data_IF_601979260379
#
_entry.id   IF_601979260379
#
_cell.length_a   1.000
_cell.length_b   1.000
_cell.length_c   1.000
_cell.angle_alpha   90.00
_cell.angle_beta   90.00
_cell.angle_gamma   90.00
#
_symmetry.space_group_name_H-M   'P 1'
#
loop_
_entity.id
_entity.type
_entity.pdbx_description
1 polymer ?
#
# COMPACT_ATOMS: atom_id res chain seq x y z
N UNK A 1 33.10 9.27 1.92
CA UNK A 1 32.63 7.67 1.75
C UNK A 1 31.26 7.92 1.49
N UNK A 2 30.34 7.00 0.93
CA UNK A 2 29.24 7.06 0.75
C UNK A 2 28.64 6.18 2.42
N UNK A 3 27.08 7.32 2.35
CA UNK A 3 26.24 7.04 3.50
C UNK A 3 25.68 5.90 2.92
N UNK A 4 24.52 5.03 4.26
CA UNK A 4 23.95 3.97 4.36
C UNK A 4 23.09 4.06 2.86
N UNK A 5 21.98 5.16 2.84
CA UNK A 5 20.96 5.84 2.38
C UNK A 5 21.45 5.80 0.48
N UNK A 6 22.66 5.88 0.50
CA UNK A 6 23.40 6.54 -1.27
C UNK A 6 24.08 4.93 -1.77
N UNK A 7 24.25 3.92 -0.52
CA UNK A 7 24.22 2.79 -1.11
C UNK A 7 23.06 1.97 -1.72
N UNK A 8 22.05 2.20 -0.64
CA UNK A 8 20.25 1.73 -1.28
C UNK A 8 19.97 1.99 -2.35
N UNK A 9 20.26 3.40 -2.42
CA UNK A 9 19.61 4.09 -3.28
C UNK A 9 21.19 3.47 -4.94
N UNK A 10 21.93 3.32 -4.62
CA UNK A 10 22.87 3.18 -5.64
C UNK A 10 23.54 4.52 -6.44
N UNK A 11 23.44 5.33 -5.75
CA UNK A 11 23.49 6.86 -6.10
C UNK A 11 24.02 8.44 -5.20
N UNK A 12 24.73 9.06 -5.28
CA UNK A 12 25.51 10.14 -4.06
C UNK A 12 23.56 10.96 -4.42
N UNK A 13 24.18 12.08 -3.02
CA UNK A 13 22.57 13.00 -2.88
C UNK A 13 22.55 13.76 -4.09
N UNK A 14 21.35 13.96 -4.37
CA UNK A 14 21.10 15.37 -5.17
C UNK A 14 21.15 14.57 -6.93
N UNK A 15 21.34 13.59 -6.91
CA UNK A 15 21.45 12.25 -8.42
C UNK A 15 19.59 12.08 -8.38
N UNK A 16 18.95 12.22 -9.54
CA UNK A 16 17.84 11.56 -9.99
C UNK A 16 17.91 10.15 -10.34
N UNK A 17 17.28 9.13 -9.66
CA UNK A 17 17.41 7.65 -9.95
C UNK A 17 16.19 6.76 -10.22
N UNK A 18 16.01 5.89 -10.80
CA UNK A 18 14.98 5.05 -10.94
C UNK A 18 15.58 3.85 -10.47
N UNK A 19 14.32 3.07 -9.27
CA UNK A 19 14.63 2.01 -8.52
C UNK A 19 13.37 1.36 -8.33
N UNK A 20 13.76 0.10 -8.88
CA UNK A 20 12.66 -1.14 -8.35
C UNK A 20 12.29 -0.75 -6.87
N UNK A 21 10.73 -1.13 -6.51
CA UNK A 21 10.34 -0.35 -5.25
C UNK A 21 10.24 -2.40 -4.55
N UNK A 22 10.87 -2.57 -3.16
CA UNK A 22 10.75 -4.03 -3.15
C UNK A 22 9.46 -4.10 -2.63
N UNK A 23 8.79 -2.90 -1.88
CA UNK A 23 7.35 -3.71 -1.42
C UNK A 23 6.52 -2.24 -1.40
N UNK A 24 5.56 -1.80 -1.10
CA UNK A 24 4.59 -0.82 -1.47
C UNK A 24 3.63 -1.06 -0.33
N UNK A 25 2.71 -0.34 0.24
CA UNK A 25 1.78 -0.38 1.14
C UNK A 25 0.33 1.21 1.15
N UNK A 26 -0.90 0.97 1.34
CA UNK A 26 -1.51 1.53 1.70
C UNK A 26 -2.14 1.52 2.52
N UNK A 27 -2.85 1.76 3.34
CA UNK A 27 -4.18 1.58 4.47
C UNK A 27 -5.21 2.27 3.89
N UNK A 28 -6.50 1.59 4.41
CA UNK A 28 -7.72 2.04 4.28
C UNK A 28 -8.00 3.33 3.67
N UNK A 29 -7.97 4.31 4.20
CA UNK A 29 -7.82 5.72 3.89
C UNK A 29 -7.13 6.42 2.41
N UNK A 30 -5.82 5.77 2.32
CA UNK A 30 -5.04 6.39 0.87
C UNK A 30 -4.87 5.24 0.29
N UNK A 31 -5.67 3.76 0.58
CA UNK A 31 -5.52 2.78 -0.88
C UNK A 31 -6.70 3.31 -1.35
N UNK A 32 -8.51 4.12 -1.31
CA UNK A 32 -9.17 4.32 -1.62
C UNK A 32 -8.57 5.26 -3.36
N UNK A 33 -7.46 6.39 -2.24
CA UNK A 33 -7.13 7.72 -3.49
C UNK A 33 -6.36 6.85 -4.00
N UNK A 34 -5.40 5.58 -3.99
CA UNK A 34 -4.29 5.34 -4.79
C UNK A 34 -5.27 4.85 -5.70
N UNK A 35 -6.18 3.59 -5.51
CA UNK A 35 -6.85 2.52 -6.57
C UNK A 35 -7.57 4.07 -7.48
N UNK A 36 -8.31 4.81 -7.15
CA UNK A 36 -9.11 5.84 -7.85
C UNK A 36 -7.84 6.50 -9.16
N UNK A 37 -5.88 6.98 -7.98
CA UNK A 37 -5.61 7.33 -9.01
C UNK A 37 -4.91 6.24 -10.54
N UNK A 38 -4.37 4.81 -9.84
CA UNK A 38 -4.51 3.73 -10.61
C UNK A 38 -5.38 3.66 -12.17
N UNK A 39 -7.09 3.88 -11.67
CA UNK A 39 -8.36 3.74 -12.45
C UNK A 39 -7.70 5.06 -13.42
N UNK A 40 -7.72 5.98 -13.29
CA UNK A 40 -7.36 7.41 -14.30
C UNK A 40 -6.26 7.29 -14.88
N UNK A 41 -4.91 6.40 -14.10
CA UNK A 41 -3.78 6.39 -15.21
C UNK A 41 -4.25 5.51 -16.64
N UNK A 42 -5.65 4.56 -16.10
CA UNK A 42 -5.79 3.32 -17.19
C UNK A 42 -4.90 2.04 -16.61
N UNK A 43 -4.60 1.91 -15.69
CA UNK A 43 -3.99 0.97 -15.23
C UNK A 43 -4.68 -0.77 -15.11
N UNK A 44 -5.25 -1.49 -15.76
CA UNK A 44 -6.09 -2.29 -15.73
C UNK A 44 -5.70 -3.72 -14.77
N UNK A 45 -4.10 -3.70 -14.82
CA UNK A 45 -3.36 -4.85 -13.75
C UNK A 45 -2.51 -4.38 -13.37
N UNK A 46 -1.88 -5.07 -12.20
CA UNK A 46 -0.79 -4.46 -11.38
C UNK A 46 0.47 -5.44 -11.50
N UNK A 47 1.36 -4.46 -11.83
CA UNK A 47 2.67 -5.47 -12.56
C UNK A 47 2.88 -6.48 -11.02
N UNK A 48 3.10 -6.24 -10.27
CA UNK A 48 3.67 -7.13 -8.90
C UNK A 48 2.45 -6.99 -7.38
N UNK A 49 1.52 -7.75 -7.93
CA UNK A 49 0.61 -7.75 -6.40
C UNK A 49 1.12 -8.41 -5.28
N UNK A 50 2.11 -9.23 -5.28
CA UNK A 50 3.02 -9.98 -4.66
C UNK A 50 3.82 -8.83 -3.81
N UNK A 51 4.20 -7.73 -4.33
CA UNK A 51 4.88 -6.47 -3.41
C UNK A 51 3.97 -5.49 -2.90
N UNK A 52 2.83 -5.75 -3.30
CA UNK A 52 1.42 -4.77 -2.79
C UNK A 52 0.95 -5.64 -1.50
N UNK A 53 0.38 -4.28 -0.68
CA UNK A 53 -0.45 -4.54 0.56
C UNK A 53 -1.37 -3.58 0.79
N UNK A 54 -2.91 -4.07 1.22
CA UNK A 54 -3.68 -3.00 2.06
C UNK A 54 -3.96 -3.52 3.24
N UNK A 55 -3.94 -2.55 3.74
CA UNK A 55 -3.79 -3.15 5.89
C UNK A 55 -4.92 -2.09 6.31
N UNK A 56 -5.84 -2.02 6.75
CA UNK A 56 -6.83 -1.44 7.73
C UNK A 56 -6.57 -1.22 8.94
N UNK A 57 -6.13 0.27 8.92
CA UNK A 57 -6.27 0.42 10.98
C UNK A 57 -6.64 1.41 11.27
N UNK A 58 -6.65 2.84 10.08
CA UNK A 58 -6.86 4.35 10.94
C UNK A 58 -8.65 4.44 11.28
N UNK A 59 -9.22 3.59 10.21
CA UNK A 59 -10.72 3.83 10.68
C UNK A 59 -11.26 2.21 10.67
N UNK A 60 -10.74 1.90 12.08
CA UNK A 60 -11.71 0.27 12.49
C UNK A 60 -12.33 0.65 13.91
N UNK A 61 -13.07 0.20 14.06
CA UNK A 61 -14.29 0.08 13.48
C UNK A 61 -14.31 0.99 12.21
N UNK A 62 -15.19 1.15 11.29
CA UNK A 62 -15.54 2.13 10.03
C UNK A 62 -16.29 3.21 11.44
N UNK A 63 -16.04 4.10 10.92
CA UNK A 63 -16.81 5.35 11.97
C UNK A 63 -18.38 5.99 11.75
N UNK A 64 -18.23 5.86 10.10
CA UNK A 64 -19.63 6.20 9.24
C UNK A 64 -19.73 5.02 8.44
N UNK A 65 -21.06 5.08 7.95
CA UNK A 65 -21.63 4.29 6.48
C UNK A 65 -20.84 4.58 5.23
N UNK A 66 -20.11 5.54 5.05
CA UNK A 66 -19.24 5.79 3.99
C UNK A 66 -18.17 4.97 3.87
N UNK A 67 -17.77 5.21 5.01
CA UNK A 67 -16.14 4.75 5.90
C UNK A 67 -16.45 2.98 5.55
N UNK A 68 -17.31 2.24 6.01
CA UNK A 68 -17.78 0.64 5.57
C UNK A 68 -18.23 0.75 4.45
N UNK A 69 -18.68 1.31 3.60
CA UNK A 69 -18.78 1.68 1.72
C UNK A 69 -17.74 1.42 1.09
N UNK A 70 -16.54 2.47 1.32
CA UNK A 70 -15.37 2.02 0.71
C UNK A 70 -14.31 1.40 1.40
N UNK A 71 -14.21 0.38 2.45
CA UNK A 71 -13.66 -0.44 2.91
C UNK A 71 -14.17 -1.81 2.43
N UNK A 72 -15.56 -1.57 2.04
CA UNK A 72 -16.12 -2.91 1.52
C UNK A 72 -15.58 -2.79 -0.39
N UNK A 73 -15.57 -1.56 -0.60
CA UNK A 73 -14.99 -1.11 -2.05
C UNK A 73 -13.41 -1.74 -2.18
N UNK A 74 -12.98 -1.59 -0.97
CA UNK A 74 -11.16 -1.79 -1.16
C UNK A 74 -10.75 -3.37 -0.92
N UNK A 75 -11.73 -4.23 -0.21
CA UNK A 75 -12.21 -5.37 0.05
C UNK A 75 -12.05 -6.25 -1.16
N UNK A 76 -13.06 -5.46 -2.20
CA UNK A 76 -13.30 -6.14 -3.44
C UNK A 76 -12.15 -5.89 -4.67
N UNK A 77 -11.55 -4.53 -4.32
CA UNK A 77 -10.46 -4.43 -5.18
C UNK A 77 -8.94 -5.05 -4.52
N UNK A 78 -8.95 -5.46 -3.41
CA UNK A 78 -7.65 -6.25 -3.15
C UNK A 78 -8.13 -7.91 -3.14
N UNK A 79 -9.36 -8.26 -3.47
CA UNK A 79 -9.58 -9.80 -4.20
C UNK A 79 -9.10 -9.92 -5.26
N UNK A 80 -9.84 -8.69 -6.45
CA UNK A 80 -9.41 -9.04 -7.62
C UNK A 80 -8.07 -8.28 -8.35
N UNK A 81 -7.54 -7.87 -7.56
CA UNK A 81 -6.27 -7.39 -7.79
C UNK A 81 -5.23 -8.27 -7.67
N UNK A 82 -5.35 -9.35 -6.76
CA UNK A 82 -4.56 -10.39 -6.12
C UNK A 82 -3.41 -9.75 -4.86
N UNK A 83 -4.30 -8.59 -4.28
CA UNK A 83 -3.01 -7.78 -3.39
C UNK A 83 -3.49 -8.30 -1.83
N UNK A 84 -2.44 -8.32 -1.23
CA UNK A 84 -2.72 -8.92 0.20
C UNK A 84 -3.66 -7.79 1.26
N UNK A 85 -4.35 -8.10 1.55
CA UNK A 85 -5.04 -7.60 2.76
C UNK A 85 -4.94 -7.78 4.23
N UNK A 86 -4.45 -7.48 5.29
CA UNK A 86 -4.51 -6.97 6.56
C UNK A 86 -6.06 -6.51 6.95
N UNK A 87 -7.01 -7.28 7.25
CA UNK A 87 -8.28 -6.65 7.26
C UNK A 87 -8.39 -6.05 8.91
N UNK A 88 -9.50 -5.34 9.11
CA UNK A 88 -9.90 -4.81 10.34
C UNK A 88 -9.41 -5.42 11.44
N UNK A 89 -8.73 -4.73 12.35
CA UNK A 89 -8.30 -5.52 13.80
C UNK A 89 -6.85 -6.20 13.65
N UNK A 90 -6.20 -6.43 12.12
CA UNK A 90 -4.95 -6.70 12.23
C UNK A 90 -3.68 -5.86 12.81
N UNK A 91 -4.17 -4.55 12.89
CA UNK A 91 -3.07 -3.98 13.99
C UNK A 91 -2.82 -2.84 13.05
N UNK A 92 -1.90 -1.67 13.53
CA UNK A 92 -1.26 -0.54 13.03
C UNK A 92 -0.80 -0.67 11.23
N UNK A 93 -0.74 -0.31 10.48
CA UNK A 93 -0.27 -0.76 9.13
C UNK A 93 1.38 -0.96 9.06
N UNK A 94 2.08 0.20 10.29
CA UNK A 94 3.90 0.42 10.18
C UNK A 94 3.94 -1.07 11.50
N UNK A 95 3.19 -0.96 12.12
CA UNK A 95 3.25 -2.66 12.83
C UNK A 95 3.63 -3.97 12.42
N UNK A 96 2.35 -3.85 12.16
CA UNK A 96 2.65 -5.60 10.92
C UNK A 96 3.00 -5.29 9.81
N UNK A 97 3.52 -4.55 9.28
CA UNK A 97 4.53 -4.41 8.37
C UNK A 97 5.80 -4.84 8.57
N UNK A 98 6.49 -4.22 9.90
CA UNK A 98 7.25 -4.45 10.61
C UNK A 98 7.60 -5.55 10.99
N UNK A 99 6.44 -6.13 11.60
CA UNK A 99 6.22 -7.74 12.07
C UNK A 99 6.51 -8.62 10.58
N UNK A 100 6.41 -8.50 9.50
CA UNK A 100 6.20 -9.27 8.63
C UNK A 100 4.79 -10.06 8.60
N UNK A 101 4.10 -9.73 9.27
CA UNK A 101 2.46 -10.13 8.91
C UNK A 101 1.69 -10.10 7.59
N UNK A 102 1.83 -8.64 6.69
CA UNK A 102 1.51 -8.11 5.60
C UNK A 102 1.91 -9.00 4.61
#
# INVERSE_FOLDING_TARGET
MSTLSERILGAPAGTYVDREVDLAFAHDGTGILTREALREMGVERLAHPERLRLIFDHIVPANTGMAATLQAELRGYARASGVALSDAGGGICHQVLSEGVA
#
